data_IF_144025876927
#
_entry.id   IF_144025876927
#
_cell.length_a   1.000
_cell.length_b   1.000
_cell.length_c   1.000
_cell.angle_alpha   90.00
_cell.angle_beta   90.00
_cell.angle_gamma   90.00
#
_symmetry.space_group_name_H-M   'P 1'
#
loop_
_entity.id
_entity.type
_entity.pdbx_description
1 polymer ?
#
# COMPACT_ATOMS: atom_id res chain seq x y z
N UNK A 1 18.94 21.13 20.15
CA UNK A 1 17.76 22.57 20.02
C UNK A 1 17.24 21.82 21.04
N UNK A 2 17.45 22.79 22.60
CA UNK A 2 16.43 22.34 23.58
C UNK A 2 15.08 23.15 23.33
N UNK A 3 14.44 22.63 23.49
CA UNK A 3 12.37 23.35 23.98
C UNK A 3 12.95 24.40 25.29
N UNK A 4 12.36 25.35 24.83
CA UNK A 4 12.37 26.82 25.79
C UNK A 4 11.52 26.03 26.92
N UNK A 5 11.93 26.18 28.34
CA UNK A 5 11.13 26.33 29.55
C UNK A 5 9.61 26.34 29.34
N UNK A 6 9.56 27.30 28.79
CA UNK A 6 7.70 27.78 28.74
C UNK A 6 6.69 26.83 27.59
N UNK A 7 7.36 26.29 26.71
CA UNK A 7 7.01 25.38 25.84
C UNK A 7 6.75 23.98 27.00
N UNK A 8 7.90 23.12 27.53
CA UNK A 8 7.93 22.30 28.26
C UNK A 8 6.66 22.43 29.65
N UNK A 9 6.17 23.46 29.32
CA UNK A 9 4.84 23.88 30.63
C UNK A 9 3.54 23.87 29.86
N UNK A 10 3.95 24.37 28.42
CA UNK A 10 2.17 24.27 27.61
C UNK A 10 2.07 22.94 27.43
N UNK A 11 3.19 21.91 27.09
CA UNK A 11 2.81 20.75 26.42
C UNK A 11 2.34 19.98 27.76
N UNK A 12 3.03 20.12 29.03
CA UNK A 12 2.83 19.75 30.47
C UNK A 12 1.38 20.00 30.99
N UNK A 13 0.70 21.51 30.88
CA UNK A 13 -0.76 21.61 30.99
C UNK A 13 -1.57 21.05 30.70
N UNK A 14 -1.19 20.98 29.05
CA UNK A 14 -2.30 20.29 27.53
C UNK A 14 -2.68 18.45 28.16
N UNK A 15 -1.21 18.03 28.61
CA UNK A 15 -1.28 16.59 29.11
C UNK A 15 -1.94 16.36 30.53
N UNK A 16 -1.47 17.34 31.44
CA UNK A 16 -2.55 17.42 32.54
C UNK A 16 -3.99 17.25 32.22
N UNK A 17 -4.42 18.13 31.61
CA UNK A 17 -5.96 18.70 30.95
C UNK A 17 -6.48 17.34 30.59
N UNK A 18 -5.76 16.39 29.84
CA UNK A 18 -6.58 15.46 29.07
C UNK A 18 -6.11 13.93 30.23
N UNK A 19 -5.28 14.05 30.99
CA UNK A 19 -5.26 13.24 32.13
C UNK A 19 -6.65 13.29 33.22
N UNK A 20 -6.63 14.25 33.52
CA UNK A 20 -7.78 15.07 34.59
C UNK A 20 -8.85 14.32 33.44
N UNK A 21 -9.29 14.84 32.30
CA UNK A 21 -10.68 14.22 31.44
C UNK A 21 -11.14 12.40 31.00
N UNK A 22 -9.43 12.36 31.32
CA UNK A 22 -9.67 10.77 31.58
C UNK A 22 -9.93 9.88 32.44
N UNK A 23 -9.50 10.90 33.83
CA UNK A 23 -9.63 10.38 35.02
C UNK A 23 -9.60 8.73 35.61
N UNK A 24 -11.41 8.24 35.99
CA UNK A 24 -10.94 6.91 36.80
C UNK A 24 -11.91 6.34 34.93
N UNK A 25 -11.64 6.22 34.02
CA UNK A 25 -12.34 5.74 32.90
C UNK A 25 -11.44 4.38 32.31
N UNK A 26 -10.04 4.62 32.50
CA UNK A 26 -9.08 3.58 32.44
C UNK A 26 -8.15 3.36 33.50
N UNK A 27 -8.02 1.72 34.18
CA UNK A 27 -7.18 1.64 34.81
C UNK A 27 -5.88 2.22 35.01
N UNK A 28 -5.32 2.27 36.04
CA UNK A 28 -4.10 2.97 36.38
C UNK A 28 -2.78 2.79 35.34
N UNK A 29 -2.76 1.27 34.93
CA UNK A 29 -1.52 1.21 34.14
C UNK A 29 -2.01 1.41 33.12
N UNK A 30 -3.38 1.50 32.09
CA UNK A 30 -3.69 1.44 30.67
C UNK A 30 -3.43 3.28 30.58
N UNK A 31 -3.66 3.79 31.92
CA UNK A 31 -3.47 5.55 31.64
C UNK A 31 -1.99 5.90 31.52
N UNK A 32 -1.22 5.11 32.10
CA UNK A 32 0.18 5.26 32.11
C UNK A 32 0.53 4.59 30.94
N UNK A 33 0.45 3.98 29.92
CA UNK A 33 0.63 3.44 28.33
C UNK A 33 -0.23 4.58 27.61
N UNK A 34 -1.35 5.07 28.00
CA UNK A 34 -1.88 6.00 26.89
C UNK A 34 -1.25 7.14 27.03
N UNK A 35 -0.74 7.78 28.08
CA UNK A 35 -0.52 8.88 28.45
C UNK A 35 1.20 8.91 27.43
N UNK A 36 2.51 7.78 28.01
CA UNK A 36 3.39 7.76 27.42
C UNK A 36 3.37 7.91 25.61
N UNK A 37 2.47 7.20 24.95
CA UNK A 37 2.31 7.12 23.41
C UNK A 37 2.20 8.69 23.23
N UNK A 38 1.31 9.42 23.59
CA UNK A 38 0.57 10.45 23.40
C UNK A 38 2.07 11.20 23.69
N UNK A 39 2.66 11.10 24.96
CA UNK A 39 4.23 12.40 25.09
C UNK A 39 4.95 11.93 23.38
N UNK A 40 5.05 10.70 23.06
CA UNK A 40 5.89 10.43 22.61
C UNK A 40 5.86 11.01 20.71
N UNK A 41 4.50 10.91 20.86
CA UNK A 41 3.63 11.49 19.57
C UNK A 41 3.98 12.97 19.47
N UNK A 42 3.40 13.32 20.87
CA UNK A 42 3.93 15.37 20.63
C UNK A 42 5.48 15.22 20.46
N UNK A 43 6.47 14.43 21.31
CA UNK A 43 7.77 14.81 21.48
C UNK A 43 8.17 14.56 19.31
N UNK A 44 7.53 13.68 18.18
CA UNK A 44 8.26 13.43 17.12
C UNK A 44 7.22 14.64 16.57
N UNK A 45 6.34 15.09 17.04
CA UNK A 45 5.80 16.33 15.95
C UNK A 45 5.97 17.46 16.27
N UNK A 46 6.86 18.12 17.47
CA UNK A 46 7.20 18.89 18.11
C UNK A 46 8.66 18.69 17.00
N UNK A 47 9.37 17.68 16.87
CA UNK A 47 10.79 17.11 16.22
C UNK A 47 10.86 17.96 15.23
N UNK A 48 9.71 17.25 13.96
CA UNK A 48 9.53 17.42 13.10
C UNK A 48 9.06 18.86 12.37
N UNK A 49 9.14 19.83 13.34
CA UNK A 49 8.07 20.93 13.07
C UNK A 49 8.65 21.96 13.46
N UNK A 50 9.78 21.24 14.46
CA UNK A 50 11.34 22.85 14.99
C UNK A 50 12.15 23.33 14.01
N UNK A 51 11.85 23.79 13.11
CA UNK A 51 12.14 25.19 12.32
C UNK A 51 13.18 26.05 13.84
N UNK A 52 14.40 26.65 13.76
CA UNK A 52 14.84 27.43 14.20
C UNK A 52 14.61 28.38 14.87
N UNK A 53 12.64 28.96 15.14
CA UNK A 53 12.62 29.76 16.02
C UNK A 53 10.87 29.44 16.01
N UNK A 54 10.52 28.67 16.75
CA UNK A 54 9.17 28.62 16.61
C UNK A 54 8.47 29.52 17.83
N UNK A 55 7.46 29.75 17.40
CA UNK A 55 7.27 31.35 18.29
C UNK A 55 6.07 30.48 18.99
N UNK A 56 5.51 30.94 20.48
CA UNK A 56 4.33 30.18 21.06
C UNK A 56 3.33 30.27 20.69
N UNK A 57 2.87 31.08 19.70
CA UNK A 57 1.50 30.53 18.89
C UNK A 57 1.70 29.87 17.99
N UNK A 58 2.62 29.39 17.61
CA UNK A 58 3.18 27.81 16.66
C UNK A 58 2.89 26.67 17.36
N UNK A 59 3.17 26.99 18.60
CA UNK A 59 3.32 25.47 19.57
C UNK A 59 1.15 25.29 19.64
N UNK A 60 1.13 26.56 20.41
CA UNK A 60 -0.76 26.25 20.54
C UNK A 60 -1.73 25.95 19.22
N UNK A 61 -0.93 26.98 18.00
CA UNK A 61 -1.79 26.16 16.85
C UNK A 61 -1.48 24.51 16.22
N UNK A 62 -0.29 23.88 16.43
CA UNK A 62 0.11 22.61 16.69
C UNK A 62 -0.58 22.00 17.56
N UNK A 63 -0.90 22.07 18.72
CA UNK A 63 -1.59 21.61 20.31
C UNK A 63 -3.51 21.71 19.52
N UNK A 64 -3.50 23.07 19.18
CA UNK A 64 -4.92 22.25 18.69
C UNK A 64 -5.32 22.09 17.27
N UNK A 65 -4.14 21.69 16.50
CA UNK A 65 -4.72 20.70 15.10
C UNK A 65 -4.39 19.27 15.62
N UNK A 66 -3.65 18.91 16.69
CA UNK A 66 -3.95 17.78 17.18
C UNK A 66 -5.54 17.32 17.80
N UNK A 67 -6.13 18.74 18.09
CA UNK A 67 -7.54 18.68 18.55
C UNK A 67 -7.56 18.74 19.90
N UNK A 68 -9.24 19.43 20.78
CA UNK A 68 -9.28 19.54 21.76
C UNK A 68 -8.93 18.13 22.84
N UNK A 69 -8.48 18.72 24.32
CA UNK A 69 -7.89 17.64 25.29
C UNK A 69 -9.51 16.61 25.18
N UNK A 70 -10.28 17.12 25.17
CA UNK A 70 -11.90 16.05 25.33
C UNK A 70 -11.45 14.93 23.94
N UNK A 71 -11.41 15.53 22.71
CA UNK A 71 -11.73 14.93 21.97
C UNK A 71 -10.56 13.57 21.94
N UNK A 72 -9.35 14.25 22.37
CA UNK A 72 -8.14 13.35 22.63
C UNK A 72 -8.35 12.06 23.82
N UNK A 73 -8.66 12.47 24.88
CA UNK A 73 -9.47 11.90 25.87
C UNK A 73 -10.07 10.78 25.42
N UNK A 74 -11.40 10.83 24.71
CA UNK A 74 -12.80 10.16 23.99
C UNK A 74 -11.31 8.96 23.24
N UNK A 75 -10.68 9.59 22.01
CA UNK A 75 -10.12 8.65 21.56
C UNK A 75 -9.18 7.81 21.90
N UNK A 76 -8.31 8.14 23.23
CA UNK A 76 -7.64 7.19 23.91
C UNK A 76 -8.97 5.89 24.92
N UNK A 77 -9.31 6.93 25.83
CA UNK A 77 -10.66 5.87 26.14
C UNK A 77 -11.63 4.93 25.40
N UNK A 78 -11.34 5.62 24.04
CA UNK A 78 -11.73 4.50 23.06
C UNK A 78 -11.24 2.99 22.40
N UNK A 79 -9.32 3.47 22.37
CA UNK A 79 -8.71 2.72 22.10
C UNK A 79 -8.46 1.96 23.34
N UNK A 80 -7.94 2.19 24.33
CA UNK A 80 -7.43 1.06 25.54
C UNK A 80 -8.71 1.22 26.35
N UNK A 81 -10.10 1.32 26.53
CA UNK A 81 -10.93 0.94 27.26
C UNK A 81 -11.51 -0.50 26.93
N UNK A 82 -11.85 -0.52 25.54
CA UNK A 82 -12.07 -1.74 24.34
C UNK A 82 -11.19 -3.51 24.95
N UNK A 83 -10.28 -2.39 24.69
CA UNK A 83 -8.91 -3.84 25.49
C UNK A 83 -9.44 -4.45 26.49
N UNK A 84 -10.12 -4.33 27.52
CA UNK A 84 -10.88 -5.27 28.99
C UNK A 84 -11.85 -6.19 28.08
N UNK A 85 -12.62 -6.10 27.04
CA UNK A 85 -13.11 -6.52 26.49
C UNK A 85 -12.71 -7.80 25.66
N UNK A 86 -11.39 -8.43 25.52
CA UNK A 86 -10.60 -9.19 24.55
C UNK A 86 -9.81 -10.17 25.03
N UNK A 87 -9.52 -9.54 26.72
CA UNK A 87 -8.50 -10.06 27.31
C UNK A 87 -9.69 -10.83 28.43
N UNK A 88 -10.81 -11.14 28.18
CA UNK A 88 -12.00 -12.18 29.20
C UNK A 88 -12.04 -13.70 28.09
N UNK A 89 -11.57 -14.15 26.72
CA UNK A 89 -11.96 -15.50 26.10
C UNK A 89 -10.67 -16.21 25.83
N UNK A 90 -10.14 -16.62 27.15
CA UNK A 90 -9.06 -17.19 26.98
C UNK A 90 -9.16 -18.16 28.44
N UNK A 91 -10.25 -19.29 29.02
CA UNK A 91 -9.98 -20.40 29.76
C UNK A 91 -11.42 -21.14 30.00
N UNK A 92 -11.11 -22.16 29.70
CA UNK A 92 -12.03 -23.50 29.87
C UNK A 92 -11.33 -24.49 29.83
N UNK A 93 -10.82 -25.54 30.32
CA UNK A 93 -12.46 -26.10 30.96
C UNK A 93 -11.74 -26.51 32.78
N UNK A 94 -12.93 -26.87 33.65
CA UNK A 94 -13.33 -27.92 33.66
C UNK A 94 -14.52 -27.72 35.39
N UNK A 95 -15.31 -28.57 35.16
CA UNK A 95 -16.05 -29.46 36.17
C UNK A 95 -17.20 -29.07 37.24
N UNK A 96 -18.50 -29.33 37.16
CA UNK A 96 -19.40 -29.47 38.01
C UNK A 96 -20.54 -28.60 37.97
N UNK A 97 -21.97 -29.24 37.38
CA UNK A 97 -23.28 -29.18 38.47
C UNK A 97 -23.43 -28.75 39.11
N UNK A 98 -24.80 -28.07 39.62
CA UNK A 98 -26.32 -28.77 39.23
C UNK A 98 -26.88 -27.49 39.89
N UNK A 99 -28.90 -27.65 39.67
CA UNK A 99 -29.48 -26.78 39.28
C UNK A 99 -30.32 -25.42 39.47
N UNK A 100 -31.12 -24.81 38.91
CA UNK A 100 -31.74 -23.97 39.26
C UNK A 100 -33.40 -23.57 38.07
N UNK A 101 -34.01 -24.38 38.50
CA UNK A 101 -35.91 -24.07 37.99
C UNK A 101 -36.29 -22.64 37.68
N UNK A 102 -36.90 -22.11 36.99
CA UNK A 102 -38.16 -21.38 36.91
C UNK A 102 -38.71 -20.97 35.67
N UNK A 103 -39.44 -21.84 34.88
CA UNK A 103 -41.09 -21.63 34.78
C UNK A 103 -41.29 -20.28 33.57
N UNK A 104 -41.63 -20.94 32.16
CA UNK A 104 -42.74 -19.94 31.34
C UNK A 104 -42.84 -20.26 30.01
N UNK A 105 -43.46 -21.02 29.83
CA UNK A 105 -43.97 -21.67 27.91
C UNK A 105 -45.36 -20.98 27.80
N UNK A 106 -44.69 -19.87 26.71
CA UNK A 106 -46.00 -19.70 25.80
C UNK A 106 -45.41 -19.56 24.45
N UNK A 107 -45.84 -19.95 23.54
CA UNK A 107 -46.20 -19.87 22.10
C UNK A 107 -47.36 -19.97 21.67
N UNK A 108 -47.92 -18.84 20.33
CA UNK A 108 -48.29 -18.95 19.30
C UNK A 108 -47.99 -18.42 18.50
N UNK A 109 -47.56 -19.08 17.19
CA UNK A 109 -48.16 -19.26 16.10
C UNK A 109 -47.73 -17.71 15.09
N UNK A 110 -47.10 -18.06 13.95
CA UNK A 110 -47.41 -18.29 12.63
C UNK A 110 -48.12 -16.13 12.32
N UNK A 111 -46.63 -15.88 12.00
CA UNK A 111 -46.62 -14.75 11.15
C UNK A 111 -45.87 -14.81 9.86
N UNK A 112 -46.83 -14.70 8.57
CA UNK A 112 -46.15 -14.79 7.42
C UNK A 112 -44.71 -13.85 7.56
N UNK A 113 -43.32 -14.85 6.83
CA UNK A 113 -42.26 -14.00 6.50
C UNK A 113 -41.92 -14.03 5.10
N UNK A 114 -43.12 -13.08 4.01
CA UNK A 114 -42.96 -12.68 3.05
C UNK A 114 -41.19 -11.75 2.79
N UNK A 115 -40.41 -12.57 2.25
CA UNK A 115 -39.11 -12.48 1.65
C UNK A 115 -39.12 -11.19 1.05
N UNK A 116 -38.74 -10.03 1.01
CA UNK A 116 -38.49 -8.79 0.59
C UNK A 116 -36.76 -9.53 0.12
N UNK A 117 -36.69 -9.68 -1.05
CA UNK A 117 -35.53 -9.29 -2.63
C UNK A 117 -34.63 -8.06 -2.09
N UNK A 118 -33.42 -8.18 -1.33
CA UNK A 118 -32.48 -7.27 -1.45
C UNK A 118 -31.69 -7.11 -0.03
N UNK A 119 -31.72 -7.71 0.51
CA UNK A 119 -31.19 -7.86 1.78
C UNK A 119 -29.85 -7.76 1.41
N UNK A 120 -29.18 -6.54 1.46
CA UNK A 120 -27.53 -6.61 1.04
C UNK A 120 -27.14 -6.62 2.86
N UNK A 121 -26.38 -7.77 2.92
CA UNK A 121 -25.92 -7.95 4.34
C UNK A 121 -25.02 -6.80 4.89
N UNK A 122 -25.07 -6.24 5.94
CA UNK A 122 -24.03 -5.22 6.59
C UNK A 122 -22.77 -5.18 6.29
N UNK A 123 -22.31 -4.67 5.49
CA UNK A 123 -20.43 -4.98 5.45
C UNK A 123 -19.84 -4.78 6.51
N UNK A 124 -19.66 -5.64 7.27
CA UNK A 124 -18.77 -5.59 8.44
C UNK A 124 -17.74 -5.26 7.69
N UNK A 125 -17.04 -3.98 8.64
CA UNK A 125 -15.84 -3.33 8.26
C UNK A 125 -14.33 -3.75 8.25
N UNK A 126 -14.39 -5.34 8.86
CA UNK A 126 -13.26 -6.29 9.37
C UNK A 126 -12.91 -7.14 7.44
N UNK A 127 -13.85 -7.56 7.08
CA UNK A 127 -13.95 -7.97 5.90
C UNK A 127 -13.01 -7.77 4.15
N UNK A 128 -11.89 -6.62 4.55
CA UNK A 128 -10.89 -6.26 3.57
C UNK A 128 -11.40 -7.36 2.30
N UNK A 129 -12.38 -6.48 1.13
CA UNK A 129 -12.60 -7.25 -0.14
C UNK A 129 -11.38 -6.35 -0.92
N UNK A 130 -10.81 -6.73 -1.20
CA UNK A 130 -9.59 -6.55 -2.97
C UNK A 130 -10.62 -5.97 -3.67
N UNK A 131 -11.15 -6.40 -4.72
CA UNK A 131 -12.27 -6.09 -5.13
C UNK A 131 -13.30 -6.41 -6.04
N UNK A 132 -13.80 -7.20 -5.06
CA UNK A 132 -14.91 -8.29 -4.77
C UNK A 132 -15.48 -8.92 -5.97
N UNK A 133 -14.75 -9.15 -7.28
CA UNK A 133 -14.81 -10.52 -8.32
C UNK A 133 -14.59 -11.55 -7.31
N UNK A 134 -13.96 -12.18 -6.91
CA UNK A 134 -14.61 -13.61 -5.71
C UNK A 134 -15.27 -13.86 -5.49
N UNK A 135 -15.66 -12.58 -4.27
CA UNK A 135 -16.80 -12.64 -3.37
C UNK A 135 -18.18 -12.73 -5.07
N UNK A 136 -18.40 -12.02 -5.60
CA UNK A 136 -19.54 -11.80 -6.34
C UNK A 136 -19.34 -13.10 -7.77
N UNK A 137 -18.93 -13.52 -7.75
CA UNK A 137 -18.52 -14.95 -8.52
C UNK A 137 -18.81 -16.39 -7.51
N UNK A 138 -18.57 -16.44 -6.39
CA UNK A 138 -18.69 -16.87 -5.53
C UNK A 138 -20.45 -17.29 -4.73
N UNK A 139 -20.65 -16.18 -4.84
CA UNK A 139 -21.94 -15.98 -4.53
C UNK A 139 -23.22 -16.44 -5.19
N UNK A 140 -22.83 -15.99 -6.76
CA UNK A 140 -23.41 -16.29 -8.19
C UNK A 140 -23.45 -18.22 -7.90
N UNK A 141 -22.10 -18.50 -7.58
CA UNK A 141 -22.65 -20.14 -7.88
C UNK A 141 -22.36 -20.96 -6.55
N UNK A 142 -22.79 -20.35 -5.59
CA UNK A 142 -22.89 -21.11 -4.59
C UNK A 142 -22.15 -21.32 -3.73
N UNK A 143 -20.51 -20.82 -4.46
CA UNK A 143 -18.82 -21.92 -4.24
C UNK A 143 -18.66 -21.15 -2.64
N UNK A 144 -17.69 -21.44 -2.03
CA UNK A 144 -16.54 -21.29 -0.78
C UNK A 144 -15.93 -20.08 -1.64
N UNK A 145 -15.97 -18.85 -0.66
CA UNK A 145 -14.91 -17.71 -1.51
C UNK A 145 -13.90 -18.31 -1.33
N UNK A 146 -13.28 -19.11 -0.17
CA UNK A 146 -11.35 -19.62 -0.46
C UNK A 146 -11.49 -19.85 -1.46
N UNK A 147 -12.18 -21.31 -1.61
CA UNK A 147 -11.88 -22.12 -3.33
C UNK A 147 -11.48 -21.21 -4.13
N UNK A 148 -12.25 -20.18 -4.33
CA UNK A 148 -12.21 -19.50 -5.60
C UNK A 148 -11.02 -18.59 -5.95
N UNK A 149 -10.61 -18.15 -4.43
CA UNK A 149 -9.66 -17.23 -3.97
C UNK A 149 -8.23 -18.22 -4.29
N UNK A 150 -8.22 -19.07 -3.90
CA UNK A 150 -6.97 -20.99 -4.06
C UNK A 150 -7.36 -21.12 -5.79
N UNK A 151 -8.24 -20.74 -6.59
CA UNK A 151 -8.41 -20.98 -7.82
C UNK A 151 -7.37 -20.08 -8.81
N UNK A 152 -8.03 -18.52 -8.40
CA UNK A 152 -7.66 -17.48 -8.94
C UNK A 152 -5.89 -16.98 -8.47
N UNK A 153 -4.99 -17.63 -7.36
CA UNK A 153 -3.83 -17.68 -6.82
C UNK A 153 -3.24 -19.31 -7.77
N UNK A 154 -3.89 -19.82 -7.69
CA UNK A 154 -3.45 -21.37 -8.74
C UNK A 154 -3.24 -21.04 -9.86
N UNK A 155 -3.86 -19.82 -10.50
CA UNK A 155 -4.13 -19.63 -11.97
C UNK A 155 -3.22 -18.42 -12.89
N UNK A 156 -2.94 -17.82 -11.41
CA UNK A 156 -2.14 -16.46 -11.12
C UNK A 156 -0.74 -17.28 -11.15
N UNK A 157 -0.11 -18.26 -10.42
CA UNK A 157 0.83 -19.10 -10.50
C UNK A 157 1.53 -19.36 -11.81
N UNK A 158 0.11 -20.00 -12.48
CA UNK A 158 0.46 -20.88 -13.88
C UNK A 158 0.62 -19.48 -15.07
N UNK A 159 -0.47 -19.02 -14.77
CA UNK A 159 -0.17 -17.59 -15.97
C UNK A 159 0.67 -16.67 -15.31
N UNK A 160 0.88 -16.54 -14.55
CA UNK A 160 1.45 -15.12 -14.38
C UNK A 160 1.47 -14.02 -14.57
N UNK A 161 1.65 -12.52 -14.74
CA UNK A 161 0.88 -11.44 -15.03
C UNK A 161 -0.75 -11.63 -15.33
N UNK A 162 -0.55 -12.31 -16.37
CA UNK A 162 -1.98 -12.31 -17.45
C UNK A 162 -3.45 -12.28 -16.53
N UNK A 163 -2.88 -13.57 -15.58
CA UNK A 163 -4.15 -13.61 -14.89
C UNK A 163 -4.75 -12.91 -14.19
N UNK A 164 -3.77 -11.75 -13.61
CA UNK A 164 -3.85 -10.63 -13.09
C UNK A 164 -4.28 -9.02 -13.53
N UNK A 165 -4.50 -8.97 -15.33
CA UNK A 165 -5.05 -8.73 -16.31
C UNK A 165 -6.63 -9.23 -16.13
N UNK A 166 -6.19 -10.61 -16.42
CA UNK A 166 -8.01 -10.68 -16.77
C UNK A 166 -8.95 -10.85 -15.64
N UNK A 167 -7.99 -10.51 -14.45
CA UNK A 167 -8.88 -10.51 -12.96
C UNK A 167 -9.66 -9.19 -13.24
N UNK A 168 -8.50 -8.02 -13.45
CA UNK A 168 -8.92 -6.60 -13.62
C UNK A 168 -10.36 -6.68 -14.53
N UNK A 169 -9.82 -7.10 -16.02
CA UNK A 169 -10.42 -6.95 -16.71
C UNK A 169 -12.48 -7.17 -16.39
N UNK A 170 -12.03 -8.56 -15.86
CA UNK A 170 -13.45 -9.24 -14.79
C UNK A 170 -14.30 -7.87 -13.69
N UNK A 171 -13.32 -7.32 -12.99
CA UNK A 171 -13.76 -6.54 -12.25
C UNK A 171 -14.42 -4.79 -12.91
N UNK A 172 -13.43 -4.43 -14.15
CA UNK A 172 -13.91 -3.59 -14.89
C UNK A 172 -15.31 -3.43 -15.56
N UNK A 173 -15.73 -4.94 -16.25
CA UNK A 173 -16.85 -5.48 -16.66
C UNK A 173 -18.20 -5.29 -15.46
N UNK A 174 -17.48 -6.34 -14.26
CA UNK A 174 -18.40 -6.27 -13.79
C UNK A 174 -18.91 -5.10 -12.93
N UNK A 175 -18.27 -3.85 -12.75
CA UNK A 175 -18.38 -2.51 -12.35
C UNK A 175 -19.43 -1.44 -13.38
N UNK A 176 -18.67 -2.08 -14.44
CA UNK A 176 -19.64 -1.08 -15.65
C UNK A 176 -20.82 -1.48 -15.72
N UNK A 177 -21.56 -2.66 -15.01
CA UNK A 177 -23.07 -3.52 -15.24
C UNK A 177 -23.46 -2.96 -13.98
N UNK A 178 -22.92 -2.33 -12.71
CA UNK A 178 -23.42 -1.97 -11.75
C UNK A 178 -23.26 -2.89 -10.68
N UNK A 179 -23.09 -4.58 -10.87
CA UNK A 179 -23.17 -5.86 -10.04
C UNK A 179 -22.47 -5.57 -9.20
N UNK A 180 -21.35 -4.64 -9.17
CA UNK A 180 -20.23 -4.69 -7.78
C UNK A 180 -20.27 -3.27 -7.40
N UNK A 181 -20.85 -2.79 -6.14
CA UNK A 181 -20.78 -1.35 -5.49
C UNK A 181 -19.48 -1.66 -4.19
N UNK A 182 -18.37 -0.89 -4.83
CA UNK A 182 -16.85 -0.70 -3.93
C UNK A 182 -16.85 0.58 -3.47
N UNK A 183 -16.84 0.48 -1.83
CA UNK A 183 -16.55 1.33 -0.98
C UNK A 183 -16.04 2.97 -1.16
N UNK A 184 -14.78 2.71 -2.47
CA UNK A 184 -13.88 3.29 -2.72
C UNK A 184 -14.37 3.92 -4.25
N UNK A 185 -13.88 5.21 -3.94
CA UNK A 185 -14.20 6.33 -5.40
C UNK A 185 -13.35 5.89 -6.48
N UNK A 186 -14.12 5.22 -8.05
CA UNK A 186 -13.31 4.58 -8.48
C UNK A 186 -12.76 6.05 -9.64
N UNK A 187 -11.96 6.23 -9.98
CA UNK A 187 -11.17 7.10 -10.70
C UNK A 187 -11.16 6.52 -12.14
N UNK A 188 -11.50 6.49 -13.72
CA UNK A 188 -11.50 5.62 -14.70
C UNK A 188 -10.51 6.27 -15.41
N UNK A 189 -9.89 7.53 -15.12
CA UNK A 189 -8.87 8.04 -15.61
C UNK A 189 -7.50 7.52 -15.55
N UNK A 190 -7.35 6.97 -14.08
CA UNK A 190 -5.74 6.71 -13.40
C UNK A 190 -5.98 4.99 -14.31
N UNK A 191 -6.98 5.00 -14.11
CA UNK A 191 -6.78 3.50 -14.53
C UNK A 191 -6.17 3.55 -15.94
N UNK A 192 -6.56 4.25 -16.96
CA UNK A 192 -5.55 4.61 -17.93
C UNK A 192 -4.06 5.07 -18.42
N UNK A 193 -4.25 6.34 -17.72
CA UNK A 193 -3.11 7.17 -17.28
C UNK A 193 -1.93 6.55 -16.85
N UNK A 194 -2.21 5.21 -15.53
CA UNK A 194 -0.94 4.91 -14.55
C UNK A 194 -0.36 3.89 -15.57
N UNK A 195 -0.92 2.92 -16.16
CA UNK A 195 0.06 1.90 -16.97
C UNK A 195 0.31 2.72 -18.13
N UNK A 196 -0.22 3.77 -19.06
CA UNK A 196 0.00 4.25 -20.09
C UNK A 196 1.80 5.17 -19.51
N UNK A 197 1.26 5.91 -18.84
CA UNK A 197 2.36 6.88 -17.75
C UNK A 197 3.82 5.91 -17.67
N UNK A 198 3.87 4.92 -16.92
CA UNK A 198 4.53 3.50 -16.38
C UNK A 198 5.14 3.11 -17.49
N UNK A 199 4.06 2.52 -18.78
CA UNK A 199 4.92 2.24 -20.25
C UNK A 199 5.44 3.35 -21.03
N UNK A 200 5.27 4.71 -20.93
CA UNK A 200 5.77 5.93 -21.44
C UNK A 200 7.57 5.84 -20.80
N UNK A 201 7.38 5.86 -19.52
CA UNK A 201 8.84 5.99 -19.20
C UNK A 201 9.44 4.96 -19.65
N UNK A 202 9.05 4.21 -19.44
CA UNK A 202 9.85 2.50 -19.66
C UNK A 202 10.40 2.27 -21.12
N UNK A 203 9.37 2.85 -21.83
CA UNK A 203 9.38 3.20 -23.50
C UNK A 203 10.76 4.42 -23.74
N UNK A 204 10.87 5.28 -22.85
CA UNK A 204 11.69 6.42 -23.07
C UNK A 204 13.14 5.74 -22.58
N UNK A 205 13.26 4.95 -21.67
CA UNK A 205 14.94 4.66 -20.94
C UNK A 205 14.95 3.39 -22.26
N UNK A 206 14.42 2.41 -22.70
CA UNK A 206 14.32 1.78 -23.68
C UNK A 206 15.14 2.04 -24.94
N UNK A 207 14.59 3.15 -25.75
CA UNK A 207 14.97 4.13 -26.46
C UNK A 207 15.78 5.45 -26.52
N UNK A 208 16.51 5.48 -25.03
CA UNK A 208 17.32 6.09 -24.65
C UNK A 208 18.96 5.45 -24.92
N UNK A 209 18.91 3.66 -24.19
CA UNK A 209 19.76 3.08 -24.16
C UNK A 209 20.34 2.62 -25.26
N UNK A 210 18.98 2.69 -26.31
CA UNK A 210 19.24 1.96 -27.78
C UNK A 210 20.05 3.04 -28.42
N UNK A 211 19.19 4.19 -28.84
CA UNK A 211 20.10 5.61 -29.47
C UNK A 211 21.02 5.91 -28.34
N UNK A 212 21.29 5.98 -27.37
CA UNK A 212 22.33 5.95 -26.20
C UNK A 212 23.61 5.52 -27.25
N UNK A 213 23.80 3.90 -27.09
CA UNK A 213 24.70 2.87 -27.96
C UNK A 213 24.55 3.76 -29.61
N UNK A 214 23.77 4.00 -29.98
CA UNK A 214 23.84 4.19 -31.95
C UNK A 214 24.56 5.60 -31.97
N UNK A 215 24.01 6.56 -30.90
CA UNK A 215 25.29 8.07 -30.46
C UNK A 215 26.91 7.47 -30.52
N UNK A 216 27.12 6.46 -29.80
CA UNK A 216 28.27 6.06 -29.37
C UNK A 216 29.10 5.54 -31.06
N UNK A 217 28.57 4.75 -31.92
CA UNK A 217 28.45 4.04 -32.69
C UNK A 217 28.90 5.59 -33.97
N UNK A 218 27.90 6.29 -34.11
CA UNK A 218 27.83 7.07 -34.77
C UNK A 218 29.16 8.21 -34.29
N UNK A 219 29.74 8.62 -33.22
CA UNK A 219 30.70 9.26 -32.98
C UNK A 219 31.56 8.64 -32.73
N UNK A 220 31.75 7.45 -32.90
CA UNK A 220 33.04 7.04 -33.61
C UNK A 220 33.31 6.74 -34.84
N UNK A 221 32.26 6.31 -35.83
CA UNK A 221 32.33 6.14 -36.94
C UNK A 221 32.58 7.91 -37.89
N UNK A 222 32.13 8.73 -36.91
CA UNK A 222 32.22 10.00 -37.65
C UNK A 222 33.39 11.09 -37.09
N UNK A 223 33.80 11.18 -35.76
CA UNK A 223 34.54 11.87 -35.23
C UNK A 223 35.87 10.72 -35.30
N UNK A 224 35.73 9.68 -35.22
CA UNK A 224 37.36 8.97 -34.60
C UNK A 224 38.02 8.17 -36.00
N UNK A 225 36.50 7.95 -37.13
CA UNK A 225 36.90 7.66 -38.60
C UNK A 225 37.08 6.10 -38.49
N UNK A 226 36.83 5.28 -37.37
CA UNK A 226 37.15 3.56 -36.89
C UNK A 226 35.64 3.26 -36.77
N UNK A 227 35.72 1.84 -37.04
CA UNK A 227 34.44 1.11 -36.65
C UNK A 227 34.63 1.13 -35.22
N UNK A 228 33.41 0.64 -34.19
CA UNK A 228 33.58 0.30 -32.79
C UNK A 228 33.98 -0.95 -32.47
N UNK A 229 35.05 -1.21 -32.11
CA UNK A 229 35.71 -2.71 -31.90
C UNK A 229 34.89 -4.08 -31.07
N UNK A 230 34.89 -4.62 -31.50
CA UNK A 230 34.02 -5.93 -31.40
C UNK A 230 34.10 -6.28 -29.61
N UNK A 231 32.73 -6.08 -28.79
CA UNK A 231 32.86 -5.95 -27.16
C UNK A 231 32.22 -6.60 -26.67
N UNK A 232 32.06 -7.73 -27.11
CA UNK A 232 31.72 -9.46 -27.27
C UNK A 232 30.59 -9.10 -25.61
N UNK A 233 31.15 -9.43 -24.01
CA UNK A 233 29.90 -9.42 -23.24
C UNK A 233 29.87 -7.86 -22.98
N UNK A 234 30.55 -6.57 -22.63
CA UNK A 234 30.16 -5.46 -22.32
C UNK A 234 29.27 -5.22 -23.87
N UNK A 235 28.64 -5.68 -24.53
CA UNK A 235 27.51 -4.94 -25.79
C UNK A 235 25.87 -6.20 -25.31
N UNK A 236 26.06 -6.51 -23.67
CA UNK A 236 25.21 -7.38 -23.08
C UNK A 236 23.61 -6.38 -23.59
N UNK A 237 24.04 -5.29 -23.33
CA UNK A 237 23.07 -4.26 -23.45
C UNK A 237 21.88 -4.23 -24.49
N UNK A 238 22.95 -4.32 -25.78
CA UNK A 238 22.10 -4.37 -27.20
C UNK A 238 21.47 -5.86 -27.51
N UNK A 239 21.95 -6.76 -27.18
CA UNK A 239 21.36 -8.18 -27.52
C UNK A 239 20.38 -8.15 -26.54
N UNK A 240 20.45 -7.89 -24.87
CA UNK A 240 19.60 -8.29 -24.04
C UNK A 240 18.26 -7.46 -24.35
N UNK A 241 18.12 -5.96 -24.43
CA UNK A 241 17.49 -4.84 -24.33
C UNK A 241 16.13 -5.25 -24.61
N UNK A 242 15.80 -5.73 -26.04
CA UNK A 242 14.63 -6.20 -25.95
C UNK A 242 13.56 -6.76 -25.28
N UNK A 243 14.48 -8.19 -25.01
CA UNK A 243 13.67 -9.10 -23.50
C UNK A 243 13.76 -8.30 -22.55
N UNK A 244 14.74 -7.70 -21.74
CA UNK A 244 14.35 -6.90 -20.70
C UNK A 244 13.33 -5.85 -20.77
N UNK A 245 12.93 -4.92 -21.73
CA UNK A 245 12.04 -4.19 -22.25
C UNK A 245 11.05 -5.28 -22.30
N UNK A 246 10.51 -6.14 -22.64
CA UNK A 246 9.26 -7.12 -22.71
C UNK A 246 9.25 -7.52 -21.60
N UNK A 247 10.22 -8.06 -20.74
CA UNK A 247 10.16 -8.45 -19.37
C UNK A 247 9.66 -7.01 -18.38
N UNK A 248 9.86 -6.03 -18.64
CA UNK A 248 9.63 -5.12 -17.65
C UNK A 248 8.30 -4.34 -18.06
N UNK A 249 7.57 -4.89 -19.21
CA UNK A 249 6.31 -4.25 -19.38
C UNK A 249 5.19 -5.42 -19.25
N UNK A 250 5.94 -6.94 -19.30
CA UNK A 250 5.49 -7.67 -18.73
C UNK A 250 4.52 -7.85 -17.50
N UNK A 251 5.78 -7.47 -16.55
CA UNK A 251 5.66 -7.49 -14.93
C UNK A 251 4.90 -6.01 -14.39
N UNK A 252 5.51 -4.85 -15.02
CA UNK A 252 5.56 -3.84 -14.34
C UNK A 252 4.08 -3.08 -14.77
N UNK A 253 3.55 -3.39 -16.28
CA UNK A 253 2.32 -2.42 -16.77
C UNK A 253 1.16 -3.59 -16.03
N UNK A 254 0.77 -4.74 -15.69
CA UNK A 254 -0.37 -5.25 -15.05
C UNK A 254 0.02 -4.67 -13.57
N UNK A 255 0.80 -4.31 -12.71
CA UNK A 255 1.01 -4.37 -11.42
C UNK A 255 0.61 -2.58 -11.54
N UNK A 256 1.24 -1.87 -12.60
CA UNK A 256 0.92 -0.29 -12.49
C UNK A 256 -0.90 -0.16 -12.77
N UNK A 257 -1.55 -1.24 -13.57
CA UNK A 257 -2.96 -1.22 -13.51
C UNK A 257 -3.77 -1.65 -12.10
N UNK A 258 -3.23 -2.33 -11.32
CA UNK A 258 -3.12 -3.00 -10.91
C UNK A 258 -3.07 -2.02 -9.06
N UNK A 259 -2.14 -1.32 -8.89
CA UNK A 259 -1.69 -0.16 -8.26
C UNK A 259 -3.21 1.23 -8.35
N UNK A 260 -3.87 1.28 -9.49
CA UNK A 260 -4.64 2.15 -9.93
C UNK A 260 -5.86 2.21 -9.23
N UNK A 261 -6.44 0.91 -8.71
CA UNK A 261 -7.94 0.34 -8.10
C UNK A 261 -7.87 0.39 -7.30
N UNK A 262 -9.58 0.38 -6.70
CA UNK A 262 -10.03 0.88 -5.49
C UNK A 262 -9.53 -0.32 -4.57
N UNK A 263 -8.16 -0.64 -3.63
CA UNK A 263 -8.05 -1.70 -2.94
C UNK A 263 -8.11 -1.44 -1.44
N UNK A 264 -8.70 -2.44 -0.70
CA UNK A 264 -8.63 -2.12 0.50
C UNK A 264 -6.98 -1.79 1.50
N UNK A 265 -7.17 -1.58 2.83
CA UNK A 265 -6.43 -0.80 3.31
C UNK A 265 -5.35 -0.43 2.48
N UNK A 266 -5.24 0.41 1.80
CA UNK A 266 -4.29 1.62 1.14
C UNK A 266 -3.21 0.58 0.76
N UNK A 267 -3.56 -0.59 -0.35
CA UNK A 267 -2.47 -1.15 -0.38
C UNK A 267 -2.51 -0.76 -2.04
N UNK A 268 -3.15 0.18 -2.86
CA UNK A 268 -2.78 1.05 -4.03
C UNK A 268 -1.59 2.01 -3.72
N UNK A 269 -1.44 2.37 -2.96
CA UNK A 269 -0.14 3.56 -2.18
C UNK A 269 0.85 2.50 -2.79
N UNK A 270 0.99 1.27 -2.01
CA UNK A 270 2.19 0.47 -1.52
C UNK A 270 2.62 0.15 -3.03
N UNK A 271 1.79 -0.60 -3.99
CA UNK A 271 1.70 -1.25 -5.22
C UNK A 271 2.44 -0.41 -6.25
N UNK A 272 2.34 0.74 -6.23
CA UNK A 272 2.29 2.17 -7.15
C UNK A 272 3.84 2.60 -6.34
N UNK A 273 4.07 2.62 -5.54
CA UNK A 273 5.01 2.64 -5.06
C UNK A 273 6.05 1.45 -5.40
N UNK A 274 6.18 0.33 -5.30
CA UNK A 274 6.18 -0.76 -5.77
C UNK A 274 7.20 -0.69 -7.15
N UNK A 275 5.98 -0.61 -8.03
CA UNK A 275 5.94 -0.39 -9.20
C UNK A 275 6.73 1.32 -9.97
N UNK A 276 6.58 1.75 -9.21
CA UNK A 276 7.90 3.26 -9.10
C UNK A 276 9.31 2.45 -9.23
N UNK A 277 9.53 1.76 -8.06
CA UNK A 277 10.68 1.26 -7.31
C UNK A 277 11.41 -0.23 -8.56
N UNK A 278 10.35 -0.76 -9.26
CA UNK A 278 10.36 -1.19 -10.37
C UNK A 278 11.03 -0.69 -11.79
N UNK A 279 10.51 0.52 -11.65
CA UNK A 279 10.56 1.27 -13.08
C UNK A 279 12.33 1.76 -13.02
N UNK A 280 12.45 2.36 -11.66
CA UNK A 280 14.10 2.91 -11.12
C UNK A 280 14.89 1.86 -11.50
N UNK A 281 14.64 0.70 -11.08
CA UNK A 281 15.35 -0.22 -11.32
C UNK A 281 15.76 -0.76 -13.04
N UNK A 282 14.57 -0.83 -13.66
CA UNK A 282 14.93 -1.04 -15.04
C UNK A 282 15.86 0.29 -15.81
N UNK A 283 15.43 1.81 -15.46
CA UNK A 283 16.16 2.65 -15.64
C UNK A 283 17.51 2.27 -15.23
N UNK A 284 17.96 2.84 -13.91
CA UNK A 284 19.52 1.80 -13.39
C UNK A 284 19.97 0.96 -14.16
N UNK A 285 19.63 -0.49 -14.43
CA UNK A 285 20.00 -1.55 -15.53
C UNK A 285 20.37 -0.94 -17.07
N UNK A 286 19.43 -0.12 -17.20
CA UNK A 286 19.89 0.60 -18.91
C UNK A 286 21.05 1.47 -18.68
N UNK A 287 20.99 2.29 -17.54
CA UNK A 287 22.19 3.25 -17.30
C UNK A 287 23.57 2.31 -17.13
N UNK A 288 23.30 1.30 -16.51
CA UNK A 288 24.52 0.20 -16.27
C UNK A 288 25.19 -0.53 -17.53
N UNK A 289 24.09 -0.94 -18.03
CA UNK A 289 24.49 -1.23 -19.50
C UNK A 289 25.07 -0.54 -20.83
N UNK A 290 24.48 1.08 -20.38
CA UNK A 290 25.13 1.77 -21.57
C UNK A 290 26.56 2.03 -20.87
N UNK A 291 27.11 2.41 -19.13
CA UNK A 291 28.38 2.15 -18.61
C UNK A 291 29.27 1.48 -19.68
N UNK A 292 28.49 -0.06 -19.42
CA UNK A 292 29.12 -1.63 -19.61
C UNK A 292 29.99 -1.58 -21.37
N UNK A 293 28.96 -0.97 -21.66
CA UNK A 293 29.28 -0.36 -23.07
C UNK A 293 30.38 0.26 -23.44
N UNK A 294 30.78 1.93 -23.02
CA UNK A 294 31.81 2.59 -22.77
C UNK A 294 33.04 2.23 -22.51
N UNK A 295 32.58 1.00 -21.22
CA UNK A 295 33.66 0.82 -20.35
C UNK A 295 34.60 -0.03 -21.38
N UNK A 296 33.71 -1.09 -22.35
CA UNK A 296 34.46 -2.06 -23.23
C UNK A 296 34.94 -1.15 -24.44
N UNK A 297 34.87 -0.39 -24.63
CA UNK A 297 35.58 0.18 -25.96
C UNK A 297 36.66 0.97 -25.02
N UNK A 298 36.91 1.46 -23.80
CA UNK A 298 37.96 2.01 -23.12
C UNK A 298 38.64 0.93 -23.12
N UNK A 299 38.29 -0.38 -22.17
CA UNK A 299 39.42 -1.44 -21.80
C UNK A 299 40.23 -1.89 -23.40
N UNK A 300 39.44 -2.04 -24.53
CA UNK A 300 39.68 -2.35 -26.12
C UNK A 300 40.95 -1.30 -26.57
N UNK A 301 40.71 0.01 -26.40
CA UNK A 301 41.72 1.13 -26.44
C UNK A 301 42.67 0.85 -25.69
N UNK A 302 42.75 1.00 -24.63
CA UNK A 302 43.81 0.69 -24.09
C UNK A 302 45.05 -0.68 -24.05
N UNK A 303 44.35 -1.81 -24.28
CA UNK A 303 44.65 -2.75 -25.06
C UNK A 303 45.59 -2.78 -26.48
N UNK A 304 45.01 -1.40 -27.36
CA UNK A 304 45.75 -1.01 -28.47
C UNK A 304 46.85 -0.81 -28.05
N UNK A 305 47.26 0.30 -26.97
CA UNK A 305 48.43 0.79 -26.70
C UNK A 305 49.56 0.04 -25.64
N UNK A 306 48.93 -1.00 -25.36
CA UNK A 306 49.71 -2.24 -24.27
C UNK A 306 50.51 -3.04 -25.68
N UNK A 307 50.22 -3.09 -26.12
CA UNK A 307 50.66 -3.88 -27.95
C UNK A 307 51.52 -3.77 -28.42
#
# INVERSE_FOLDING_TARGET
MELTEKHILHVSRYISEIEEKIGDQLSANQRERALARLHARIEEKLKTSLTSEMEDAEIMQLLYKMGQPETQAAILVRVWGDASASDTASTSPEDRQEPGSRTGAEKPATGSSATPAGASLPQSADNAVWLGVAGYIAEKNKWPTWALRFLFVLMGLISGPVALMLYMLVFVVLRARGSIQSPARFHPTRIVLNPLFTGAVMTLFYLGGIYGIQGIRMAHEKYLERPVPPLNEWAWLEIEAGRMFFGALLFLLPLALFSAMPLANRWDYSLKRFTQSGVVLYAISVSFGLASFITGIIINFVNEFAG
#
